data_IF_229268325001
#
_entry.id   IF_229268325001
#
_cell.length_a   1.000
_cell.length_b   1.000
_cell.length_c   1.000
_cell.angle_alpha   90.00
_cell.angle_beta   90.00
_cell.angle_gamma   90.00
#
_symmetry.space_group_name_H-M   'P 1'
#
loop_
_entity.id
_entity.type
_entity.pdbx_description
1 polymer ?
#
# COMPACT_ATOMS: atom_id res chain seq x y z
N UNK A 1 22.69 67.46 21.64
CA UNK A 1 23.26 66.38 21.13
C UNK A 1 22.67 65.78 20.21
N UNK A 2 22.77 65.78 18.81
CA UNK A 2 22.08 64.93 18.02
C UNK A 2 23.09 63.94 17.26
N UNK A 3 23.02 62.81 17.32
CA UNK A 3 23.64 61.78 16.54
C UNK A 3 22.76 61.08 15.71
N UNK A 4 23.74 61.76 14.72
CA UNK A 4 23.29 61.17 13.20
C UNK A 4 23.68 59.82 12.97
N UNK A 5 22.69 58.66 12.83
CA UNK A 5 22.87 57.44 12.57
C UNK A 5 23.20 57.10 10.67
N UNK A 6 24.93 57.32 10.38
CA UNK A 6 24.95 56.54 8.94
C UNK A 6 24.61 55.76 8.51
N UNK A 7 23.83 55.34 7.51
CA UNK A 7 23.88 53.53 6.88
C UNK A 7 24.58 52.95 6.44
N UNK A 8 24.93 51.71 7.02
CA UNK A 8 25.99 50.87 6.58
C UNK A 8 25.69 50.54 5.28
N UNK A 9 26.43 50.46 4.31
CA UNK A 9 26.67 50.45 3.09
C UNK A 9 26.91 48.50 2.54
N UNK A 10 26.29 47.45 2.21
CA UNK A 10 26.84 46.20 1.83
C UNK A 10 26.16 45.46 2.15
N UNK A 11 24.92 44.87 2.05
CA UNK A 11 24.02 43.73 2.16
C UNK A 11 23.81 43.34 0.76
N UNK A 12 24.82 42.56 0.01
CA UNK A 12 25.14 41.95 -1.57
C UNK A 12 23.74 40.93 -1.11
N UNK A 13 22.72 41.10 -1.82
CA UNK A 13 21.87 39.70 -2.05
C UNK A 13 22.37 39.21 -3.17
N UNK A 14 23.08 37.85 -2.95
CA UNK A 14 23.69 37.32 -3.39
C UNK A 14 22.46 35.87 -3.81
N UNK A 15 21.94 36.61 -4.85
CA UNK A 15 20.76 35.80 -5.56
C UNK A 15 21.03 34.30 -5.87
N UNK A 16 20.80 33.83 -5.50
CA UNK A 16 20.69 32.31 -5.69
C UNK A 16 20.41 32.24 -6.78
N UNK A 17 21.51 31.05 -7.84
CA UNK A 17 20.72 30.76 -9.04
C UNK A 17 19.52 29.98 -9.23
N UNK A 18 18.39 30.53 -9.36
CA UNK A 18 17.50 29.78 -9.34
C UNK A 18 17.54 28.56 -10.34
N UNK A 19 17.70 27.69 -9.92
CA UNK A 19 17.21 26.20 -11.08
C UNK A 19 16.24 25.87 -11.19
N UNK A 20 16.18 26.80 -12.59
CA UNK A 20 15.11 26.42 -13.53
C UNK A 20 14.77 24.61 -13.22
N UNK A 21 13.59 24.47 -12.75
CA UNK A 21 13.46 22.92 -12.61
C UNK A 21 12.72 22.53 -13.62
N UNK A 22 13.48 21.67 -15.00
CA UNK A 22 13.18 21.23 -16.33
C UNK A 22 12.33 20.69 -15.83
N UNK A 23 10.93 21.14 -15.69
CA UNK A 23 9.46 20.27 -15.63
C UNK A 23 9.29 19.15 -17.04
N UNK A 24 9.73 17.63 -16.62
CA UNK A 24 9.47 17.07 -17.69
C UNK A 24 8.33 17.12 -18.72
N UNK A 25 8.14 17.62 -19.78
CA UNK A 25 6.65 17.71 -20.84
C UNK A 25 5.74 16.82 -19.78
N UNK A 26 4.29 17.48 -20.10
CA UNK A 26 3.33 16.23 -19.28
C UNK A 26 2.82 15.38 -19.90
N UNK A 27 3.20 14.89 -20.96
CA UNK A 27 2.75 13.79 -21.86
C UNK A 27 3.99 12.64 -21.13
N UNK A 28 4.89 13.25 -20.65
CA UNK A 28 6.07 12.18 -20.80
C UNK A 28 5.54 11.10 -19.44
N UNK A 29 5.14 11.32 -18.30
CA UNK A 29 4.68 10.37 -17.23
C UNK A 29 3.38 9.31 -17.58
N UNK A 30 2.55 10.33 -19.09
CA UNK A 30 1.58 9.18 -19.28
C UNK A 30 1.89 8.29 -20.18
N UNK A 31 2.61 9.03 -21.26
CA UNK A 31 3.14 7.83 -22.09
C UNK A 31 4.42 6.43 -21.25
N UNK A 32 5.22 6.70 -20.39
CA UNK A 32 5.42 5.90 -19.60
C UNK A 32 4.66 5.38 -18.67
N UNK A 33 3.30 5.34 -18.00
CA UNK A 33 2.58 4.92 -17.60
C UNK A 33 2.05 4.37 -18.46
N UNK A 34 1.60 4.08 -20.12
CA UNK A 34 0.79 3.29 -20.81
C UNK A 34 1.97 2.41 -21.37
N UNK A 35 3.62 2.64 -21.57
CA UNK A 35 4.14 1.47 -21.93
C UNK A 35 4.29 0.33 -20.33
N UNK A 36 4.10 1.06 -19.52
CA UNK A 36 4.42 -0.03 -18.29
C UNK A 36 3.25 -0.96 -18.18
N UNK A 37 2.03 -0.11 -18.87
CA UNK A 37 0.53 -0.89 -18.42
C UNK A 37 0.62 -2.19 -19.69
N UNK A 38 1.27 -1.27 -20.96
CA UNK A 38 1.19 -2.24 -21.78
C UNK A 38 1.97 -3.63 -21.45
N UNK A 39 2.96 -3.10 -21.20
CA UNK A 39 4.29 -4.23 -20.87
C UNK A 39 3.86 -5.16 -19.69
N UNK A 40 2.69 -4.91 -18.26
CA UNK A 40 1.98 -5.52 -17.67
C UNK A 40 1.17 -6.92 -18.18
N UNK A 41 -0.01 -5.68 -19.05
CA UNK A 41 -0.93 -6.88 -19.86
C UNK A 41 -0.20 -7.60 -20.63
N UNK A 42 0.74 -7.38 -21.64
CA UNK A 42 2.22 -8.46 -22.54
C UNK A 42 2.22 -9.90 -21.54
N UNK A 43 2.71 -9.43 -20.27
CA UNK A 43 3.58 -10.48 -19.50
C UNK A 43 3.22 -11.93 -19.51
N UNK A 44 2.08 -12.32 -19.73
CA UNK A 44 1.42 -13.32 -19.84
C UNK A 44 1.91 -14.44 -21.03
N UNK A 45 2.10 -13.59 -21.84
CA UNK A 45 2.82 -14.34 -23.22
C UNK A 45 3.54 -14.67 -23.22
N UNK A 46 4.70 -13.57 -22.42
CA UNK A 46 6.47 -13.46 -22.90
C UNK A 46 6.87 -14.22 -21.57
N UNK A 47 6.08 -14.58 -20.84
CA UNK A 47 7.24 -15.20 -19.42
C UNK A 47 6.46 -16.33 -18.98
N UNK A 48 7.13 -17.47 -18.51
CA UNK A 48 6.99 -18.72 -17.33
C UNK A 48 5.72 -18.51 -16.77
N UNK A 49 4.52 -19.01 -16.08
CA UNK A 49 4.02 -19.53 -15.12
C UNK A 49 4.25 -19.10 -13.86
N UNK A 50 5.59 -19.68 -13.41
CA UNK A 50 6.41 -18.92 -11.78
C UNK A 50 6.09 -17.64 -12.03
N UNK A 51 6.82 -16.70 -13.01
CA UNK A 51 7.19 -15.69 -12.96
C UNK A 51 5.58 -15.00 -13.42
N UNK A 52 4.71 -15.35 -13.78
CA UNK A 52 3.16 -14.40 -13.51
C UNK A 52 2.69 -14.90 -12.41
N UNK A 53 2.88 -15.99 -11.47
CA UNK A 53 2.49 -15.87 -10.17
C UNK A 53 2.79 -15.12 -9.30
N UNK A 54 4.41 -14.88 -9.28
CA UNK A 54 5.34 -14.33 -8.22
C UNK A 54 4.92 -12.17 -8.34
N UNK A 55 4.61 -11.87 -10.15
CA UNK A 55 3.83 -10.90 -10.38
C UNK A 55 2.53 -10.70 -9.56
N UNK A 56 1.81 -11.81 -10.06
CA UNK A 56 0.62 -11.62 -9.38
C UNK A 56 0.35 -11.54 -7.75
N UNK A 57 1.35 -11.60 -6.98
CA UNK A 57 1.43 -11.47 -5.72
C UNK A 57 1.92 -10.19 -5.79
N UNK A 58 3.01 -9.81 -6.06
CA UNK A 58 3.32 -8.33 -6.60
C UNK A 58 2.42 -7.27 -5.94
N UNK A 59 1.31 -7.80 -7.15
CA UNK A 59 0.09 -7.01 -7.21
C UNK A 59 -0.76 -6.70 -6.09
N UNK A 60 -0.62 -7.90 -5.64
CA UNK A 60 -1.86 -8.04 -4.04
C UNK A 60 -0.70 -7.13 -3.20
N UNK A 61 0.65 -7.36 -2.79
CA UNK A 61 1.54 -6.55 -2.55
C UNK A 61 1.36 -5.06 -2.39
N UNK A 62 1.12 -5.05 -3.89
CA UNK A 62 1.10 -3.52 -3.97
C UNK A 62 -0.29 -2.65 -3.58
N UNK A 63 -1.58 -3.31 -3.45
CA UNK A 63 -2.46 -3.18 -3.41
C UNK A 63 -2.87 -2.93 -1.70
N UNK A 64 -1.83 -3.83 -0.97
CA UNK A 64 -1.69 -3.64 0.29
C UNK A 64 -0.97 -2.54 0.83
N UNK A 65 -0.18 -2.19 -0.07
CA UNK A 65 1.11 -1.30 0.15
C UNK A 65 0.47 0.13 -0.38
N UNK A 66 -0.58 0.48 -0.82
CA UNK A 66 -1.57 1.30 -1.32
C UNK A 66 -2.33 1.61 -0.19
N UNK A 67 -3.14 1.02 0.98
CA UNK A 67 -3.35 0.52 1.74
C UNK A 67 -2.58 1.41 3.00
N UNK A 68 -1.55 1.12 3.19
CA UNK A 68 -0.72 1.38 4.27
C UNK A 68 -0.46 2.95 3.84
N UNK A 69 0.29 3.04 2.61
CA UNK A 69 0.20 4.74 2.24
C UNK A 69 -1.06 5.83 2.23
N UNK A 70 -2.33 5.41 2.20
CA UNK A 70 -3.33 6.22 2.65
C UNK A 70 -2.98 6.62 4.18
N UNK A 71 -2.93 5.67 5.19
CA UNK A 71 -2.72 5.77 6.35
C UNK A 71 -1.58 6.86 6.67
N UNK A 72 -0.17 6.26 6.07
CA UNK A 72 1.19 6.68 6.16
C UNK A 72 1.44 8.11 5.40
N UNK A 73 0.99 8.17 3.90
CA UNK A 73 1.54 9.36 3.31
C UNK A 73 0.24 10.24 3.92
N UNK A 74 -1.09 9.99 3.77
CA UNK A 74 -2.21 11.41 4.15
C UNK A 74 -2.25 11.45 5.73
N UNK A 75 -2.85 10.57 6.27
CA UNK A 75 -2.85 10.76 7.65
C UNK A 75 -1.73 11.21 8.73
N UNK A 76 -0.59 10.78 8.36
CA UNK A 76 0.98 10.84 8.94
C UNK A 76 1.26 9.76 9.72
N UNK A 77 0.09 9.02 9.73
CA UNK A 77 0.00 7.62 10.55
C UNK A 77 0.58 6.17 10.42
N UNK A 78 2.10 6.16 10.33
CA UNK A 78 2.29 4.43 9.57
C UNK A 78 1.22 3.44 10.45
N UNK A 79 0.73 2.46 10.05
CA UNK A 79 0.28 1.52 10.42
C UNK A 79 1.07 -0.12 10.53
N UNK A 80 0.77 -0.67 11.59
CA UNK A 80 1.65 -2.10 11.50
C UNK A 80 0.44 -2.99 11.83
N UNK A 81 -0.55 -3.01 11.21
CA UNK A 81 -1.83 -3.88 11.28
C UNK A 81 -2.32 -4.09 10.07
N UNK A 82 -2.05 -3.41 8.59
CA UNK A 82 -2.65 -3.72 7.57
C UNK A 82 -2.33 -5.20 7.09
N UNK A 83 -2.40 -6.20 7.65
CA UNK A 83 -1.87 -7.63 7.23
C UNK A 83 -3.47 -8.09 7.57
N UNK A 84 -3.58 -8.08 9.38
CA UNK A 84 -5.06 -8.35 9.69
C UNK A 84 -6.41 -8.19 8.93
N UNK A 85 -6.24 -6.62 8.36
CA UNK A 85 -7.55 -6.35 7.30
C UNK A 85 -7.52 -7.16 5.77
N UNK A 86 -6.15 -7.18 5.66
CA UNK A 86 -6.33 -8.12 4.09
C UNK A 86 -6.83 -9.79 4.52
N UNK A 87 -6.28 -9.92 5.82
CA UNK A 87 -6.68 -11.67 6.11
C UNK A 87 -8.15 -11.34 6.64
N UNK A 88 -8.53 -10.50 7.33
CA UNK A 88 -10.41 -10.43 7.49
C UNK A 88 -10.94 -10.47 5.93
N UNK A 89 -10.48 -9.85 4.74
CA UNK A 89 -11.21 -9.73 3.90
C UNK A 89 -10.91 -10.89 2.99
N UNK A 90 -9.15 -11.98 3.35
CA UNK A 90 -9.62 -12.95 2.86
C UNK A 90 -10.42 -13.75 3.20
N UNK A 91 -10.66 -14.20 4.64
CA UNK A 91 -11.50 -14.92 4.89
C UNK A 91 -13.10 -14.64 4.57
N UNK A 92 -13.42 -13.18 4.58
CA UNK A 92 -14.63 -12.98 4.10
C UNK A 92 -15.21 -13.28 2.44
N UNK A 93 -14.11 -13.43 1.89
CA UNK A 93 -14.18 -13.48 0.06
C UNK A 93 -14.01 -14.98 0.20
N UNK A 94 -13.26 -15.78 1.10
CA UNK A 94 -13.54 -17.61 1.24
C UNK A 94 -14.45 -17.96 1.48
N UNK A 95 -15.23 -17.14 2.31
CA UNK A 95 -16.79 -17.47 3.10
C UNK A 95 -17.97 -17.44 1.42
N UNK A 96 -18.03 -16.37 0.95
CA UNK A 96 -18.78 -16.09 0.21
C UNK A 96 -18.13 -17.63 -1.36
N UNK A 97 -17.33 -17.83 -1.59
CA UNK A 97 -16.51 -18.39 -2.43
C UNK A 97 -17.12 -19.72 -2.31
N UNK A 98 -17.49 -20.15 -1.27
CA UNK A 98 -18.26 -21.43 -1.14
C UNK A 98 -20.08 -20.99 -1.61
N UNK A 99 -20.65 -19.79 -1.71
CA UNK A 99 -21.77 -19.60 -2.25
C UNK A 99 -21.64 -18.83 -3.51
N UNK A 100 -21.10 -18.55 -4.20
CA UNK A 100 -21.08 -17.69 -5.16
C UNK A 100 -19.02 -18.10 -5.70
N UNK A 101 -18.85 -18.13 -7.23
CA UNK A 101 -17.60 -18.35 -7.69
C UNK A 101 -17.09 -16.87 -8.25
N UNK A 102 -17.93 -15.95 -8.15
CA UNK A 102 -17.82 -14.54 -9.15
C UNK A 102 -17.28 -13.68 -7.97
N UNK A 103 -15.76 -13.85 -9.06
CA UNK A 103 -14.93 -12.17 -8.24
C UNK A 103 -15.27 -11.01 -7.65
N UNK A 104 -16.04 -10.41 -8.56
CA UNK A 104 -16.14 -9.62 -8.43
C UNK A 104 -17.15 -9.01 -6.94
N UNK A 105 -18.06 -9.79 -6.56
CA UNK A 105 -18.87 -10.39 -5.67
C UNK A 105 -17.89 -10.12 -4.29
N UNK A 106 -16.90 -11.48 -4.42
CA UNK A 106 -15.74 -11.65 -3.52
C UNK A 106 -15.09 -10.41 -2.76
N UNK A 107 -14.46 -9.42 -4.51
CA UNK A 107 -13.97 -8.21 -3.91
C UNK A 107 -14.75 -7.53 -3.25
N UNK A 108 -15.84 -7.51 -3.58
CA UNK A 108 -17.22 -6.23 -2.69
C UNK A 108 -16.80 -7.04 -1.11
N UNK A 109 -17.23 -7.93 -1.14
CA UNK A 109 -17.44 -8.85 0.44
C UNK A 109 -16.50 -8.12 1.36
N UNK A 110 -15.33 -8.57 0.70
CA UNK A 110 -14.35 -8.64 1.10
C UNK A 110 -13.63 -7.21 1.61
N UNK A 111 -13.50 -6.25 0.51
CA UNK A 111 -13.56 -4.71 0.76
C UNK A 111 -14.57 -4.32 2.28
N UNK A 112 -15.46 -4.36 2.02
CA UNK A 112 -16.77 -4.14 3.48
C UNK A 112 -16.12 -5.09 4.17
N UNK A 113 -15.81 -6.10 4.03
CA UNK A 113 -15.41 -7.17 5.64
C UNK A 113 -14.30 -6.21 6.40
N UNK A 114 -13.14 -5.57 5.65
CA UNK A 114 -12.09 -5.29 5.99
C UNK A 114 -12.22 -3.80 6.15
N UNK A 115 -13.30 -2.99 5.74
CA UNK A 115 -13.90 -1.23 5.75
C UNK A 115 -14.39 -1.78 7.46
N UNK A 116 -15.41 -2.51 7.84
CA UNK A 116 -15.97 -3.00 9.15
C UNK A 116 -15.40 -3.71 10.46
N UNK A 117 -13.99 -4.64 10.10
CA UNK A 117 -13.28 -4.56 11.06
C UNK A 117 -12.30 -3.47 11.13
N UNK A 118 -12.04 -2.75 10.12
CA UNK A 118 -11.18 -1.41 10.19
C UNK A 118 -12.20 -0.50 11.12
N UNK A 119 -13.47 -0.10 10.94
CA UNK A 119 -14.12 0.55 11.65
C UNK A 119 -14.36 -0.04 13.07
N UNK A 120 -14.79 -0.87 13.03
CA UNK A 120 -14.69 -1.17 14.83
C UNK A 120 -13.24 -1.20 15.31
N UNK A 121 -11.77 -1.79 15.15
CA UNK A 121 -10.79 -1.70 15.14
C UNK A 121 -10.25 0.07 15.49
N UNK A 122 -10.71 0.82 14.35
CA UNK A 122 -10.16 2.15 14.02
C UNK A 122 -10.91 3.19 15.32
N UNK A 123 -11.91 2.80 16.05
CA UNK A 123 -12.53 4.08 17.41
C UNK A 123 -11.57 3.35 18.32
N UNK A 124 -10.65 2.45 18.45
CA UNK A 124 -9.53 2.38 19.56
C UNK A 124 -8.18 3.26 18.67
N UNK A 125 -7.87 2.71 17.44
CA UNK A 125 -6.67 3.39 17.05
C UNK A 125 -6.40 4.51 16.94
N UNK A 126 -7.41 5.40 15.99
CA UNK A 126 -7.45 7.01 15.90
C UNK A 126 -7.18 7.42 17.07
N UNK A 127 -7.44 7.09 18.60
CA UNK A 127 -7.23 8.07 19.54
C UNK A 127 -5.47 8.08 19.79
N UNK A 128 -4.80 7.23 19.15
CA UNK A 128 -3.33 6.96 19.30
C UNK A 128 -2.52 8.29 18.63
N UNK A 129 -1.37 8.59 18.85
CA UNK A 129 -0.98 9.27 17.68
C UNK A 129 0.63 9.04 17.18
N UNK A 130 1.59 9.04 16.21
CA UNK A 130 2.94 9.03 16.33
C UNK A 130 3.06 7.59 16.80
N UNK A 131 4.19 7.19 17.43
CA UNK A 131 4.33 5.58 17.66
C UNK A 131 3.61 4.73 18.66
N UNK A 132 2.83 6.09 19.38
CA UNK A 132 1.49 5.20 20.27
C UNK A 132 0.57 4.09 19.31
N UNK A 133 0.60 5.10 17.92
CA UNK A 133 -0.28 4.98 17.36
C UNK A 133 -0.25 3.24 16.34
N UNK A 134 1.61 3.61 16.34
CA UNK A 134 1.56 2.01 15.42
C UNK A 134 2.05 0.89 16.65
N UNK A 135 2.02 1.39 17.69
CA UNK A 135 1.99 -0.09 18.78
C UNK A 135 0.96 -0.30 19.00
N UNK A 136 -0.49 0.54 18.78
CA UNK A 136 -1.77 0.35 18.86
C UNK A 136 -2.45 -0.68 18.05
N UNK A 137 -1.80 0.06 16.47
CA UNK A 137 -1.87 -0.84 15.05
C UNK A 137 -1.95 -2.19 15.30
N UNK A 138 -0.17 -2.70 16.11
CA UNK A 138 0.71 -3.77 16.05
C UNK A 138 -0.38 -4.90 16.33
N UNK A 139 -0.94 -3.92 18.09
CA UNK A 139 -1.59 -5.32 19.01
C UNK A 139 -3.15 -5.64 18.56
N UNK A 140 -3.36 -4.14 17.69
CA UNK A 140 -4.57 -5.17 16.85
C UNK A 140 -4.67 -5.82 16.16
N UNK A 141 -3.16 -6.02 15.05
CA UNK A 141 -3.31 -6.84 14.08
C UNK A 141 -2.91 -8.27 14.77
N UNK A 142 -2.06 -8.28 15.76
CA UNK A 142 -1.62 -9.41 16.90
C UNK A 142 -3.34 -10.03 17.27
N UNK A 143 -4.34 -8.99 17.77
CA UNK A 143 -5.30 -9.95 18.15
C UNK A 143 -6.04 -10.09 17.71
N UNK A 144 -6.51 -9.59 15.96
CA UNK A 144 -7.02 -10.28 14.81
C UNK A 144 -6.82 -11.54 14.14
N UNK A 145 -5.26 -11.58 14.47
CA UNK A 145 -4.30 -12.87 13.96
C UNK A 145 -4.51 -13.90 15.19
N UNK A 146 -4.86 -13.67 16.65
CA UNK A 146 -5.04 -14.64 17.06
C UNK A 146 -6.52 -15.57 17.17
N UNK A 147 -7.76 -14.16 17.21
CA UNK A 147 -8.89 -14.52 16.91
C UNK A 147 -8.71 -15.42 15.36
N UNK A 148 -8.14 -15.23 14.51
CA UNK A 148 -8.24 -15.62 12.88
C UNK A 148 -7.99 -17.65 13.28
N UNK A 149 -6.64 -17.69 14.47
CA UNK A 149 -6.11 -19.12 14.54
C UNK A 149 -7.70 -19.65 15.62
N UNK A 150 -8.37 -18.70 16.29
CA UNK A 150 -8.79 -19.72 17.42
C UNK A 150 -10.59 -19.56 17.00
N UNK A 151 -10.71 -18.93 15.86
CA UNK A 151 -12.47 -18.54 15.59
C UNK A 151 -12.96 -18.96 13.98
N UNK A 152 -11.65 -18.57 12.94
CA UNK A 152 -11.85 -18.84 11.85
C UNK A 152 -11.81 -19.95 10.93
N UNK A 153 -13.13 -20.37 10.28
CA UNK A 153 -13.58 -21.68 9.35
C UNK A 153 -11.68 -22.03 8.99
N UNK A 154 -11.59 -23.46 9.15
CA UNK A 154 -10.78 -24.27 8.58
C UNK A 154 -9.47 -24.19 9.90
N UNK A 155 -9.68 -23.40 11.00
CA UNK A 155 -8.92 -23.33 12.10
C UNK A 155 -7.30 -22.62 11.69
N UNK A 156 -6.35 -23.33 12.04
CA UNK A 156 -4.83 -23.08 11.60
C UNK A 156 -4.56 -23.67 10.38
N UNK A 157 -5.38 -24.97 9.87
CA UNK A 157 -4.67 -25.58 8.77
C UNK A 157 -5.57 -24.33 7.49
N UNK A 158 -6.02 -23.55 7.68
CA UNK A 158 -6.54 -22.21 6.61
C UNK A 158 -7.76 -23.00 5.69
N UNK A 159 -8.05 -22.61 4.63
CA UNK A 159 -9.28 -23.09 3.93
C UNK A 159 -8.58 -22.92 2.46
N UNK A 160 -8.99 -23.66 1.64
CA UNK A 160 -9.09 -23.98 0.13
C UNK A 160 -10.14 -23.08 -0.40
N UNK A 161 -9.97 -22.81 -1.70
CA UNK A 161 -11.02 -22.05 -2.03
C UNK A 161 -11.18 -22.28 -3.84
N UNK A 162 -12.16 -22.34 -3.94
CA UNK A 162 -12.64 -22.97 -5.53
C UNK A 162 -11.84 -21.77 -6.99
N UNK A 163 -11.68 -22.01 -7.95
CA UNK A 163 -11.08 -21.04 -8.65
C UNK A 163 -12.10 -19.90 -8.82
N UNK A 164 -11.63 -18.40 -9.34
CA UNK A 164 -12.71 -17.60 -9.21
C UNK A 164 -13.08 -17.65 -10.78
N UNK A 165 -14.45 -17.12 -10.94
CA UNK A 165 -14.65 -16.71 -12.33
C UNK A 165 -15.25 -15.16 -12.19
N UNK A 166 -15.00 -14.26 -13.75
CA UNK A 166 -14.11 -12.97 -13.49
C UNK A 166 -15.74 -12.66 -13.37
N UNK A 167 -16.73 -13.11 -14.57
CA UNK A 167 -17.58 -12.70 -15.31
C UNK A 167 -19.05 -13.93 -15.31
N UNK A 168 -20.23 -13.58 -15.12
CA UNK A 168 -21.18 -14.77 -15.09
C UNK A 168 -21.28 -15.27 -16.79
N UNK A 169 -20.98 -16.51 -17.03
CA UNK A 169 -20.68 -17.01 -18.17
C UNK A 169 -19.29 -17.50 -18.99
N UNK A 170 -18.46 -16.92 -18.26
CA UNK A 170 -17.19 -17.36 -18.61
C UNK A 170 -16.63 -18.64 -17.73
N UNK A 171 -15.17 -19.31 -18.38
CA UNK A 171 -15.22 -20.85 -17.58
C UNK A 171 -14.17 -19.93 -16.37
N UNK A 172 -14.33 -20.88 -15.41
CA UNK A 172 -13.20 -20.76 -14.29
C UNK A 172 -12.17 -20.17 -14.52
N UNK A 173 -11.13 -19.13 -13.79
CA UNK A 173 -9.65 -19.07 -14.47
C UNK A 173 -8.69 -19.65 -13.32
N UNK A 174 -8.94 -20.92 -14.64
CA UNK A 174 -7.52 -22.07 -14.11
C UNK A 174 -6.06 -21.96 -14.10
N UNK A 175 -6.12 -21.05 -15.25
CA UNK A 175 -4.51 -20.89 -16.07
C UNK A 175 -4.24 -19.50 -14.91
N UNK A 176 -2.77 -19.63 -15.11
CA UNK A 176 -1.90 -18.24 -14.12
C UNK A 176 -2.32 -17.06 -15.05
N UNK A 177 -2.09 -17.14 -16.49
CA UNK A 177 -2.15 -15.51 -17.22
C UNK A 177 -3.47 -15.10 -16.95
N UNK A 178 -4.75 -15.71 -16.91
CA UNK A 178 -6.17 -15.05 -16.63
C UNK A 178 -6.10 -14.58 -15.22
N UNK A 179 -5.52 -15.29 -14.42
CA UNK A 179 -5.79 -15.27 -12.99
C UNK A 179 -4.77 -13.64 -12.83
N UNK A 180 -3.76 -13.67 -13.49
CA UNK A 180 -2.88 -12.14 -13.32
C UNK A 180 -3.66 -11.07 -13.78
N UNK A 181 -4.22 -11.27 -14.80
CA UNK A 181 -5.23 -10.44 -15.96
C UNK A 181 -5.80 -9.55 -15.33
N UNK A 182 -6.64 -10.88 -14.42
CA UNK A 182 -7.87 -10.29 -13.36
C UNK A 182 -7.22 -9.52 -12.24
N UNK A 183 -6.68 -10.22 -11.64
CA UNK A 183 -5.74 -9.19 -10.19
C UNK A 183 -5.02 -7.81 -11.10
N UNK A 184 -4.51 -7.63 -12.08
CA UNK A 184 -3.93 -6.60 -13.04
C UNK A 184 -4.82 -5.92 -12.89
N UNK A 185 -6.41 -6.28 -13.25
CA UNK A 185 -7.58 -5.09 -13.85
C UNK A 185 -8.13 -4.60 -12.65
N UNK A 186 -8.61 -5.80 -11.41
CA UNK A 186 -8.77 -5.28 -9.94
C UNK A 186 -8.11 -4.04 -9.05
N UNK A 187 -6.48 -4.29 -9.49
CA UNK A 187 -5.19 -3.68 -8.81
C UNK A 187 -5.77 -1.91 -9.63
N UNK A 188 -5.70 -2.18 -10.91
CA UNK A 188 -5.93 -0.64 -11.53
C UNK A 188 -7.26 0.03 -11.27
N UNK A 189 -8.27 -0.78 -10.84
CA UNK A 189 -9.43 -0.36 -10.66
C UNK A 189 -9.43 0.52 -9.61
N UNK A 190 -9.00 -0.56 -8.28
CA UNK A 190 -8.20 0.10 -7.01
C UNK A 190 -7.78 0.95 -7.02
N UNK A 191 -6.63 1.42 -7.80
CA UNK A 191 -5.75 2.14 -8.05
C UNK A 191 -6.39 3.47 -8.46
N UNK A 192 -7.14 3.72 -9.31
CA UNK A 192 -8.05 4.77 -9.95
C UNK A 192 -8.90 5.00 -8.77
N UNK A 193 -9.30 4.65 -8.19
CA UNK A 193 -10.04 4.85 -6.68
C UNK A 193 -9.83 5.07 -5.85
N UNK A 194 -8.62 4.75 -5.52
CA UNK A 194 -7.54 5.71 -4.66
C UNK A 194 -7.26 6.88 -5.20
N UNK A 195 -7.05 7.27 -6.23
CA UNK A 195 -6.18 8.26 -6.73
C UNK A 195 -7.52 9.25 -7.14
N UNK A 196 -8.79 9.01 -7.27
CA UNK A 196 -9.72 10.24 -7.21
C UNK A 196 -10.22 10.77 -5.66
N UNK A 197 -10.05 9.30 -4.70
CA UNK A 197 -10.24 9.61 -3.15
C UNK A 197 -8.92 10.64 -2.58
N UNK A 198 -8.29 10.73 -2.90
CA UNK A 198 -6.85 11.06 -2.96
C UNK A 198 -6.69 12.71 -3.22
N UNK A 199 -7.52 12.95 -4.36
CA UNK A 199 -7.97 14.50 -4.92
C UNK A 199 -9.14 15.24 -4.06
N UNK A 200 -9.84 14.15 -3.40
CA UNK A 200 -10.76 15.04 -2.96
C UNK A 200 -10.56 15.67 -1.42
N UNK A 201 -11.75 16.50 -1.48
CA UNK A 201 -11.79 17.63 -0.39
C UNK A 201 -11.69 16.24 1.38
N UNK A 202 -11.38 15.49 1.23
CA UNK A 202 -11.44 14.34 2.50
C UNK A 202 -10.11 14.21 2.63
N UNK A 203 -9.47 14.49 1.21
CA UNK A 203 -7.98 13.80 1.61
C UNK A 203 -7.06 15.26 1.89
N UNK A 204 -7.75 16.76 1.69
CA UNK A 204 -7.10 17.62 1.94
C UNK A 204 -7.10 17.90 3.57
N UNK A 205 -8.19 17.58 4.37
CA UNK A 205 -8.56 17.54 5.72
C UNK A 205 -8.03 16.72 5.96
N UNK A 206 -7.42 15.38 5.80
CA UNK A 206 -7.06 14.67 6.78
C UNK A 206 -5.39 14.66 6.46
N UNK A 207 -4.94 15.41 5.25
CA UNK A 207 -3.46 15.92 5.21
C UNK A 207 -3.18 17.23 6.02
N UNK A 208 -4.24 17.74 6.51
CA UNK A 208 -4.51 19.18 6.93
C UNK A 208 -4.44 19.13 8.34
N UNK A 209 -5.11 17.71 8.92
CA UNK A 209 -4.81 16.96 10.36
C UNK A 209 -3.44 17.02 10.31
N UNK A 210 -2.68 15.72 9.66
CA UNK A 210 -1.67 15.54 9.67
C UNK A 210 -0.61 16.55 10.05
N UNK A 211 -0.75 17.85 8.92
CA UNK A 211 0.37 18.77 9.36
C UNK A 211 0.02 19.80 10.88
N UNK A 212 -1.65 19.77 10.81
CA UNK A 212 -1.54 20.73 12.24
C UNK A 212 -3.50 20.46 12.96
N UNK A 213 -3.05 19.68 13.68
CA UNK A 213 -4.43 18.96 13.92
C UNK A 213 -5.09 20.22 14.66
N UNK A 214 -4.68 20.98 15.78
CA UNK A 214 -5.54 21.79 16.77
C UNK A 214 -6.02 23.24 15.07
N UNK A 215 -5.24 23.47 14.39
CA UNK A 215 -5.86 24.21 13.35
C UNK A 215 -7.45 24.04 12.63
N UNK A 216 -7.38 22.63 12.08
CA UNK A 216 -8.36 21.82 11.68
C UNK A 216 -9.37 21.70 12.71
N UNK A 217 -9.52 21.57 13.85
CA UNK A 217 -10.54 21.52 14.87
C UNK A 217 -11.01 22.85 15.38
N UNK A 218 -10.25 23.88 14.94
CA UNK A 218 -10.78 25.10 15.49
C UNK A 218 -11.17 25.74 14.19
N UNK A 219 -10.77 25.31 12.86
CA UNK A 219 -11.99 25.18 11.37
C UNK A 219 -13.16 24.66 11.73
N UNK A 220 -13.57 24.14 13.16
CA UNK A 220 -15.17 23.38 13.18
C UNK A 220 -14.82 21.92 12.60
N UNK A 221 -14.26 21.12 12.29
CA UNK A 221 -13.85 19.75 11.41
C UNK A 221 -13.52 18.80 12.68
N UNK A 222 -14.12 17.69 12.58
CA UNK A 222 -13.93 17.04 13.73
C UNK A 222 -13.10 15.75 13.18
N UNK A 223 -11.76 15.64 14.10
CA UNK A 223 -10.23 15.63 13.47
C UNK A 223 -10.25 13.95 13.42
N UNK A 224 -11.02 13.41 14.95
CA UNK A 224 -11.16 11.43 15.21
C UNK A 224 -12.06 11.40 14.29
N UNK A 225 -13.64 11.54 13.49
CA UNK A 225 -14.37 11.69 12.66
C UNK A 225 -13.32 11.10 11.24
N UNK A 226 -12.80 12.10 10.56
CA UNK A 226 -11.91 12.18 9.35
C UNK A 226 -10.77 11.52 9.52
N UNK A 227 -9.95 10.68 10.24
CA UNK A 227 -9.49 9.88 10.61
C UNK A 227 -9.51 8.91 10.73
N UNK A 228 -10.78 7.97 11.29
CA UNK A 228 -11.50 6.90 11.54
C UNK A 228 -12.30 6.56 9.72
N UNK A 229 -12.39 7.99 8.90
CA UNK A 229 -13.09 7.42 8.04
C UNK A 229 -11.68 7.08 7.09
N UNK A 230 -10.25 7.74 7.11
CA UNK A 230 -9.14 7.69 6.58
C UNK A 230 -8.98 5.77 6.84
N UNK A 231 -8.99 5.26 7.97
CA UNK A 231 -8.90 4.57 8.58
C UNK A 231 -9.56 3.01 7.94
N UNK A 232 -10.94 3.70 8.49
CA UNK A 232 -11.72 2.55 7.72
C UNK A 232 -11.38 2.06 6.02
N UNK A 233 -11.56 3.19 5.24
CA UNK A 233 -11.07 3.37 3.73
C UNK A 233 -9.20 2.54 3.31
N UNK A 234 -8.79 2.47 4.40
CA UNK A 234 -7.48 1.89 4.19
C UNK A 234 -7.88 0.41 4.46
N UNK A 235 -8.52 0.06 5.55
CA UNK A 235 -8.88 -1.46 6.08
C UNK A 235 -9.72 -1.88 4.55
N UNK A 236 -10.52 -1.28 3.97
CA UNK A 236 -11.31 -1.61 2.64
C UNK A 236 -10.60 -2.40 1.48
N UNK A 237 -9.34 -0.96 1.56
CA UNK A 237 -8.52 -1.47 0.24
C UNK A 237 -7.69 -2.89 0.97
N UNK A 238 -6.84 -3.43 2.15
CA UNK A 238 -6.20 -4.15 2.56
C UNK A 238 -7.71 -5.61 2.56
N UNK A 239 -8.68 -5.22 2.31
CA UNK A 239 -9.48 -6.01 2.87
C UNK A 239 -9.70 -6.71 0.83
N UNK A 240 -9.60 -5.82 0.11
CA UNK A 240 -9.78 -6.14 -1.15
C UNK A 240 -8.27 -7.24 -1.62
N UNK A 241 -7.06 -6.47 -1.05
CA UNK A 241 -6.15 -7.51 -1.30
C UNK A 241 -6.36 -8.80 -0.94
N UNK A 242 -7.38 -8.80 0.09
CA UNK A 242 -6.96 -10.42 0.69
C UNK A 242 -8.06 -10.89 -0.32
N UNK A 243 -9.05 -10.41 -1.22
CA UNK A 243 -9.58 -11.05 -2.15
C UNK A 243 -8.71 -11.46 -3.14
N UNK A 244 -7.81 -10.62 -3.81
CA UNK A 244 -7.37 -10.82 -4.71
C UNK A 244 -5.64 -11.97 -4.12
N UNK A 245 -5.57 -12.34 -2.87
CA UNK A 245 -4.89 -12.73 -2.46
C UNK A 245 -5.38 -14.36 -2.93
N UNK A 246 -6.49 -14.29 -2.66
CA UNK A 246 -7.45 -15.98 -2.59
C UNK A 246 -7.18 -16.20 -4.20
N UNK A 247 -7.68 -14.98 -4.85
CA UNK A 247 -7.67 -15.43 -6.50
C UNK A 247 -6.65 -15.72 -6.70
N UNK A 248 -5.50 -15.47 -6.29
CA UNK A 248 -4.06 -16.32 -6.69
C UNK A 248 -4.02 -17.62 -6.08
N UNK A 249 -3.65 -17.38 -4.84
CA UNK A 249 -3.06 -18.23 -3.86
C UNK A 249 -4.10 -19.62 -3.85
N UNK A 250 -5.31 -19.39 -3.78
CA UNK A 250 -6.82 -20.44 -3.68
C UNK A 250 -6.82 -20.70 -2.41
N UNK A 251 -5.97 -19.99 -1.24
CA UNK A 251 -6.09 -20.77 0.15
C UNK A 251 -5.43 -19.01 0.82
N UNK A 252 -6.10 -19.56 2.09
CA UNK A 252 -6.15 -18.21 2.97
C UNK A 252 -5.83 -19.08 4.60
N UNK A 253 -4.75 -19.00 5.16
CA UNK A 253 -4.79 -19.27 6.57
C UNK A 253 -3.97 -18.28 7.33
N UNK A 254 -4.66 -18.44 8.22
CA UNK A 254 -4.28 -17.19 9.91
C UNK A 254 -2.74 -16.68 9.52
N UNK A 255 -1.42 -17.33 9.18
CA UNK A 255 -0.03 -16.72 8.80
C UNK A 255 -0.53 -15.36 7.97
N UNK A 256 -1.48 -15.56 7.08
CA UNK A 256 -1.65 -14.44 5.89
C UNK A 256 -2.22 -12.36 7.02
N UNK A 257 -2.26 -13.04 8.12
CA UNK A 257 -2.35 -11.95 9.24
C UNK A 257 -1.46 -11.74 10.04
N UNK A 258 -0.29 -12.13 9.52
CA UNK A 258 1.08 -12.20 10.33
C UNK A 258 1.74 -10.79 10.29
N UNK A 259 2.54 -10.45 11.13
CA UNK A 259 3.29 -9.00 11.11
C UNK A 259 4.25 -8.82 10.04
N UNK A 260 4.96 -9.85 9.58
CA UNK A 260 5.81 -9.52 8.41
C UNK A 260 5.43 -8.95 7.32
N UNK A 261 3.87 -9.33 6.95
CA UNK A 261 3.34 -8.81 5.32
C UNK A 261 2.83 -7.65 5.86
N UNK A 262 2.53 -7.74 7.24
CA UNK A 262 1.91 -5.91 7.40
C UNK A 262 3.43 -4.70 7.84
N UNK A 263 4.63 -4.84 7.86
CA UNK A 263 5.59 -4.84 7.87
C UNK A 263 6.29 -4.25 6.55
N UNK A 264 6.10 -5.23 5.20
CA UNK A 264 6.30 -5.12 4.17
C UNK A 264 5.49 -4.64 3.44
N UNK A 265 4.29 -4.13 3.69
CA UNK A 265 3.64 -3.22 3.67
C UNK A 265 4.16 -1.82 3.59
N UNK A 266 4.16 -1.81 4.87
CA UNK A 266 4.53 -0.38 5.79
C UNK A 266 6.09 0.18 4.99
N UNK A 267 6.77 -0.77 4.41
CA UNK A 267 8.23 -0.77 3.62
C UNK A 267 8.08 -0.16 2.53
N UNK A 268 6.97 -0.92 2.03
CA UNK A 268 6.88 0.12 0.51
C UNK A 268 6.09 1.43 0.53
N UNK A 269 5.47 1.28 1.29
CA UNK A 269 4.68 2.68 1.59
C UNK A 269 5.58 3.68 2.07
N UNK A 270 6.66 3.34 2.66
CA UNK A 270 7.97 4.58 3.05
C UNK A 270 8.62 4.57 2.07
N UNK A 271 9.35 3.74 1.60
CA UNK A 271 10.33 3.86 0.37
C UNK A 271 9.45 4.50 -1.05
N UNK A 272 7.88 4.15 -0.87
CA UNK A 272 7.52 5.03 -2.04
C UNK A 272 7.23 6.93 -1.96
N UNK A 273 8.07 6.96 -0.94
CA UNK A 273 7.94 8.34 -0.49
C UNK A 273 6.96 9.70 -0.80
N UNK A 274 6.02 8.66 -0.31
CA UNK A 274 4.08 9.64 -0.02
C UNK A 274 3.69 9.41 -1.20
N UNK A 275 4.33 8.84 -2.36
CA UNK A 275 3.52 8.50 -3.80
C UNK A 275 2.84 7.15 -3.98
N UNK A 276 1.62 7.18 -4.51
CA UNK A 276 1.22 5.96 -4.12
C UNK A 276 1.74 5.02 -5.58
N UNK A 277 1.99 5.61 -6.38
CA UNK A 277 2.73 4.68 -7.56
C UNK A 277 3.65 4.50 -6.69
N UNK A 278 4.65 5.27 -6.25
CA UNK A 278 5.78 4.44 -5.67
C UNK A 278 5.59 3.32 -4.89
N UNK A 279 4.76 3.81 -3.66
CA UNK A 279 4.44 2.40 -3.13
C UNK A 279 4.14 1.11 -3.63
N UNK A 280 3.03 0.82 -5.26
CA UNK A 280 3.09 0.00 -5.79
C UNK A 280 4.33 -0.94 -6.47
N UNK A 281 5.60 0.70 -7.12
CA UNK A 281 6.74 0.13 -7.48
C UNK A 281 7.01 -0.52 -6.17
N UNK A 282 7.85 0.18 -5.29
CA UNK A 282 8.09 -0.10 -4.01
C UNK A 282 7.49 -2.00 -3.29
N UNK A 283 6.42 -1.74 -3.57
CA UNK A 283 6.01 -3.12 -2.97
C UNK A 283 5.98 -4.54 -3.83
N UNK A 284 5.94 -4.52 -5.11
CA UNK A 284 6.45 -5.61 -6.33
C UNK A 284 7.54 -5.36 -6.72
N UNK A 285 8.71 -4.81 -6.35
CA UNK A 285 10.55 -4.75 -6.47
C UNK A 285 10.62 -5.38 -5.00
N UNK A 286 9.57 -5.04 -3.97
CA UNK A 286 10.15 -6.03 -2.69
C UNK A 286 10.18 -7.22 -2.56
N UNK A 287 8.60 -7.41 -3.18
CA UNK A 287 8.68 -9.04 -3.26
C UNK A 287 9.36 -9.71 -4.56
N UNK A 288 9.97 -9.44 -5.23
CA UNK A 288 10.66 -9.97 -6.33
C UNK A 288 12.24 -9.81 -5.95
N UNK A 289 12.40 -8.89 -4.76
CA UNK A 289 14.17 -9.15 -4.55
C UNK A 289 14.05 -10.33 -3.00
N UNK A 290 12.78 -10.24 -2.10
CA UNK A 290 12.59 -11.62 -1.40
C UNK A 290 12.41 -12.48 -2.27
N UNK A 291 12.30 -12.79 -2.95
CA UNK A 291 11.64 -13.99 -3.82
C UNK A 291 12.81 -14.60 -4.54
N UNK A 292 13.97 -13.49 -5.42
CA UNK A 292 15.14 -13.74 -5.86
C UNK A 292 16.32 -14.12 -4.67
N UNK A 293 16.40 -13.34 -3.27
CA UNK A 293 17.19 -13.51 -1.94
C UNK A 293 16.49 -14.81 -1.70
N UNK A 294 15.16 -15.50 -1.61
CA UNK A 294 15.01 -16.57 -1.11
C UNK A 294 15.62 -17.80 -1.90
N UNK A 295 15.69 -17.65 -3.57
CA UNK A 295 16.20 -18.41 -3.77
C UNK A 295 17.88 -18.61 -3.80
N UNK A 296 18.47 -17.61 -3.65
CA UNK A 296 20.08 -17.77 -3.29
C UNK A 296 20.43 -18.11 -2.67
N UNK A 297 19.63 -18.33 -1.28
CA UNK A 297 20.23 -18.32 0.32
C UNK A 297 19.69 -18.83 0.72
N UNK A 298 19.05 -19.90 0.27
CA UNK A 298 18.11 -21.24 1.00
C UNK A 298 17.70 -21.35 2.65
N UNK A 299 16.76 -20.39 2.28
CA UNK A 299 15.67 -20.57 3.46
C UNK A 299 16.12 -19.48 4.78
N UNK A 300 17.00 -18.14 4.01
CA UNK A 300 17.28 -17.09 4.69
C UNK A 300 17.07 -15.91 4.22
N UNK A 301 15.54 -16.00 3.39
CA UNK A 301 14.60 -14.87 3.17
C UNK A 301 14.20 -13.84 4.28
N UNK A 302 14.05 -14.39 4.79
CA UNK A 302 13.46 -13.24 6.38
C UNK A 302 14.48 -12.70 7.07
N UNK A 303 15.78 -12.96 7.03
CA UNK A 303 17.26 -12.34 7.28
C UNK A 303 17.61 -11.50 6.64
N UNK A 304 17.33 -11.60 5.39
CA UNK A 304 17.16 -10.54 4.19
C UNK A 304 16.30 -9.34 4.17
N UNK A 305 15.65 -9.51 4.55
CA UNK A 305 13.72 -8.73 4.72
C UNK A 305 14.72 -7.63 5.86
N UNK A 306 15.11 -8.34 7.33
CA UNK A 306 15.82 -7.52 8.05
C UNK A 306 16.82 -6.74 8.08
N UNK A 307 17.62 -7.10 7.05
CA UNK A 307 18.97 -6.56 6.49
C UNK A 307 18.58 -5.57 5.56
N UNK A 308 18.03 -5.91 4.68
CA UNK A 308 17.00 -4.45 4.21
C UNK A 308 16.23 -3.64 4.42
N UNK A 309 15.71 -3.81 6.10
CA UNK A 309 14.91 -3.03 6.40
C UNK A 309 15.83 -2.12 7.31
N UNK A 310 16.84 -2.48 8.00
CA UNK A 310 18.12 -2.03 8.59
C UNK A 310 18.80 -1.05 7.67
N UNK A 311 18.63 -1.35 6.35
CA UNK A 311 19.58 -0.45 5.44
C UNK A 311 18.75 0.67 4.65
N UNK A 312 17.26 0.44 4.78
CA UNK A 312 16.48 1.24 4.30
C UNK A 312 15.98 2.19 5.54
N UNK A 313 16.28 2.33 6.78
CA UNK A 313 16.08 2.94 8.19
C UNK A 313 17.01 3.92 8.29
N UNK A 314 18.75 3.39 7.59
CA UNK A 314 19.64 3.87 7.97
C UNK A 314 19.90 4.72 6.84
N UNK A 315 19.20 4.67 5.88
CA UNK A 315 19.88 5.35 4.11
C UNK A 315 18.83 6.89 4.39
N UNK A 316 19.40 8.24 4.51
CA UNK A 316 19.03 8.75 4.63
C UNK A 316 18.34 9.19 3.70
N UNK A 317 17.08 9.48 3.31
CA UNK A 317 16.49 10.30 2.40
C UNK A 317 16.83 10.72 1.78
N UNK A 318 16.99 11.71 2.05
CA UNK A 318 17.58 12.50 0.86
C UNK A 318 18.85 12.35 -0.05
N UNK A 319 19.57 11.14 0.12
CA UNK A 319 20.61 10.59 -0.68
C UNK A 319 20.04 10.11 -1.81
N UNK A 320 18.84 8.82 -1.25
CA UNK A 320 18.27 8.50 -2.33
C UNK A 320 17.21 9.45 -3.28
N UNK A 321 16.97 10.70 -3.07
CA UNK A 321 16.39 12.09 -4.03
C UNK A 321 17.59 12.07 -4.71
N UNK A 322 18.62 12.38 -4.48
CA UNK A 322 20.31 12.61 -5.13
C UNK A 322 20.45 11.79 -6.13
N UNK A 323 20.27 10.27 -5.86
CA UNK A 323 21.12 9.39 -6.26
C UNK A 323 19.26 9.57 -7.91
N UNK A 324 18.36 9.27 -7.88
CA UNK A 324 17.30 9.90 -8.23
C UNK A 324 17.91 10.68 -9.43
N UNK A 325 18.32 11.76 -8.99
CA UNK A 325 18.51 13.16 -9.54
C UNK A 325 19.73 13.08 -10.43
N UNK A 326 21.08 12.35 -9.82
CA UNK A 326 21.85 11.54 -10.32
C UNK A 326 22.21 10.99 -11.75
N UNK A 327 20.85 9.69 -11.63
CA UNK A 327 21.14 8.96 -12.43
C UNK A 327 19.99 9.63 -13.89
N UNK A 328 19.11 10.68 -13.66
CA UNK A 328 18.36 11.40 -14.90
C UNK A 328 19.54 12.25 -15.32
N UNK A 329 20.63 12.57 -15.21
CA UNK A 329 21.80 13.90 -15.40
C UNK A 329 22.56 12.89 -16.17
N UNK A 330 22.89 11.57 -16.27
CA UNK A 330 23.71 10.56 -17.00
C UNK A 330 23.40 9.72 -17.99
N UNK A 331 22.15 9.90 -18.36
CA UNK A 331 21.88 10.19 -19.66
C UNK A 331 22.13 11.34 -21.10
N UNK A 332 22.72 11.44 -21.82
CA UNK A 332 22.47 12.69 -22.72
C UNK A 332 21.21 13.13 -23.40
#
# INVERSE_FOLDING_TARGET
>A
MTATLTPSPGAATTATPNSRRRSLPVWFPAVAGAVALAGAVGLPWLVNGYVISLAATGLVMAVLAMSAQVLAGLAGLPPLGQAAYLAVGAYTAATIATLTSLGPIQLLAATAGGAVAAAVTGLLAVRARGTTFLMVTFGLGELLHAAANAWAPGGSEGIHTPPVVALPGLPAMVRPGWVYLYVLACTLLIGVTVAVVVRTRFALLVRGIAAHEPRVQAAGHHSRRLLLAAYTLAGGIAGAAGALSIAVSRYVSPADAAMGISALALAAALIGSGSMTGACAAAILLVAARDWAGGLLAGHGPTLLGLCFLLLAYLPRHRLADLTTRLSRRWP
#
